data_IF_728459054008
#
_entry.id   IF_728459054008
#
_cell.length_a   1.000
_cell.length_b   1.000
_cell.length_c   1.000
_cell.angle_alpha   90.00
_cell.angle_beta   90.00
_cell.angle_gamma   90.00
#
_symmetry.space_group_name_H-M   'P 1'
#
loop_
_entity.id
_entity.type
_entity.pdbx_description
1 polymer ?
#
# COMPACT_ATOMS: atom_id res chain seq x y z
N UNK A 1 -7.29 6.22 -5.83
CA UNK A 1 -7.12 5.91 -3.95
C UNK A 1 -6.00 6.61 -3.22
N UNK A 2 -5.92 7.19 -2.25
CA UNK A 2 -5.72 8.64 -1.37
C UNK A 2 -6.71 9.15 -1.98
N UNK A 3 -6.72 9.88 -2.64
CA UNK A 3 -7.68 10.75 -3.93
C UNK A 3 -8.78 10.52 -3.12
N UNK A 4 -9.71 9.09 -3.02
CA UNK A 4 -11.16 8.53 -2.75
C UNK A 4 -10.98 8.60 -1.30
N UNK A 5 -10.19 8.47 -0.54
CA UNK A 5 -9.96 8.04 0.49
C UNK A 5 -9.67 8.88 2.01
N UNK A 6 -8.67 9.70 1.58
CA UNK A 6 -8.18 10.84 2.44
C UNK A 6 -7.79 12.11 1.59
N UNK A 7 -8.91 12.66 0.99
CA UNK A 7 -8.81 13.89 0.25
C UNK A 7 -8.08 15.01 1.33
N UNK A 8 -8.39 15.00 2.37
CA UNK A 8 -7.51 15.87 3.28
C UNK A 8 -6.33 16.28 3.49
N UNK A 9 -5.66 14.67 3.39
CA UNK A 9 -4.36 14.68 3.94
C UNK A 9 -3.63 14.54 2.14
N UNK A 10 -4.15 14.14 1.57
CA UNK A 10 -3.75 14.08 -0.26
C UNK A 10 -3.41 15.99 -0.57
N UNK A 11 -4.07 16.53 0.00
CA UNK A 11 -3.90 17.77 0.22
C UNK A 11 -3.46 18.62 0.75
N UNK A 12 -2.70 17.98 2.25
CA UNK A 12 -1.55 18.63 2.64
C UNK A 12 -0.91 18.44 2.62
N UNK A 13 -0.34 17.03 2.06
CA UNK A 13 1.20 16.72 0.89
C UNK A 13 1.34 17.53 -0.10
N UNK A 14 0.32 18.21 -0.89
CA UNK A 14 0.63 18.62 -2.24
C UNK A 14 0.71 20.42 -1.45
N UNK A 15 0.52 21.12 -0.52
CA UNK A 15 0.40 21.65 0.38
C UNK A 15 2.14 22.17 0.87
N UNK A 16 2.48 20.76 1.71
CA UNK A 16 3.83 20.73 1.88
C UNK A 16 4.89 20.72 0.59
N UNK A 17 4.09 20.40 -0.82
CA UNK A 17 5.73 20.36 -1.97
C UNK A 17 5.51 21.75 -2.21
N UNK A 18 4.34 22.37 -2.13
CA UNK A 18 4.34 23.79 -2.67
C UNK A 18 5.05 24.80 -1.93
N UNK A 19 4.87 24.21 -0.44
CA UNK A 19 5.91 24.91 0.28
C UNK A 19 7.50 24.84 0.14
N UNK A 20 7.66 23.53 -0.40
CA UNK A 20 9.22 23.56 -0.84
C UNK A 20 9.85 23.92 -1.88
N UNK A 21 8.99 23.69 -3.15
CA UNK A 21 9.42 24.72 -4.15
C UNK A 21 9.12 26.45 -3.81
N UNK A 22 8.73 26.83 -3.12
CA UNK A 22 9.02 27.92 -2.58
C UNK A 22 9.71 28.94 -1.64
N UNK A 23 10.31 27.58 -0.48
CA UNK A 23 10.91 27.76 0.03
C UNK A 23 12.72 27.67 -0.68
N UNK A 24 13.13 28.42 -0.32
CA UNK A 24 15.05 28.71 -0.61
C UNK A 24 15.00 28.20 -2.08
N UNK A 25 16.53 27.92 -1.73
CA UNK A 25 17.28 26.93 -3.50
C UNK A 25 16.73 25.84 -3.38
N UNK A 26 16.27 25.19 -4.14
CA UNK A 26 15.71 23.50 -4.32
C UNK A 26 16.97 23.13 -5.69
N UNK A 27 16.85 22.21 -5.40
CA UNK A 27 17.76 21.64 -7.14
C UNK A 27 16.87 21.49 -7.93
N UNK A 28 17.13 21.78 -9.41
CA UNK A 28 16.57 21.68 -10.41
C UNK A 28 15.68 20.73 -10.62
N UNK A 29 16.67 19.27 -10.49
CA UNK A 29 16.20 17.88 -10.48
C UNK A 29 14.82 17.95 -9.40
N UNK A 30 14.83 17.96 -8.47
CA UNK A 30 13.88 18.24 -6.95
C UNK A 30 12.61 18.73 -7.70
N UNK A 31 13.09 20.13 -8.10
CA UNK A 31 11.63 21.04 -9.02
C UNK A 31 10.63 20.65 -9.96
N UNK A 32 11.92 19.72 -11.38
CA UNK A 32 10.95 19.40 -12.21
C UNK A 32 10.22 18.06 -11.80
N UNK A 33 10.89 16.82 -10.84
CA UNK A 33 9.83 15.97 -10.01
C UNK A 33 8.42 16.32 -9.29
N UNK A 34 8.51 17.33 -8.62
CA UNK A 34 7.45 17.58 -8.06
C UNK A 34 6.40 18.40 -9.15
N UNK A 35 6.94 19.46 -10.07
CA UNK A 35 6.38 19.82 -11.08
C UNK A 35 5.61 18.77 -12.17
N UNK A 36 6.32 17.96 -12.13
CA UNK A 36 5.41 16.65 -12.72
C UNK A 36 4.42 16.65 -12.17
N UNK A 37 4.50 15.41 -10.71
CA UNK A 37 3.71 15.20 -9.80
C UNK A 37 2.50 15.85 -10.22
N UNK A 38 2.73 17.27 -9.93
CA UNK A 38 1.62 18.11 -10.15
C UNK A 38 0.97 17.71 -11.25
N UNK A 39 1.58 17.80 -12.26
CA UNK A 39 1.09 17.57 -14.15
C UNK A 39 -0.18 16.22 -13.87
N UNK A 40 0.67 15.15 -13.15
CA UNK A 40 -0.05 14.27 -13.41
C UNK A 40 -1.05 14.42 -12.26
N UNK A 41 -1.27 14.85 -11.32
CA UNK A 41 -2.74 15.16 -10.66
C UNK A 41 -3.35 15.89 -11.23
N UNK A 42 -3.54 16.80 -12.12
CA UNK A 42 -4.58 17.49 -12.79
C UNK A 42 -4.95 16.61 -14.01
N UNK A 43 -4.05 15.80 -14.52
CA UNK A 43 -4.65 15.21 -15.53
C UNK A 43 -5.08 13.48 -15.17
N UNK A 44 -5.51 13.52 -13.61
CA UNK A 44 -6.35 12.04 -12.87
C UNK A 44 -5.15 11.30 -12.71
N UNK A 45 -4.77 10.48 -11.81
CA UNK A 45 -4.05 9.37 -11.73
C UNK A 45 -5.14 8.27 -12.63
N UNK A 46 -4.14 7.63 -13.21
CA UNK A 46 -5.01 6.09 -13.55
C UNK A 46 -5.15 5.54 -12.59
N UNK A 47 -5.98 4.27 -13.05
CA UNK A 47 -7.03 3.49 -12.21
C UNK A 47 -5.69 2.46 -11.36
N UNK A 48 -5.88 2.95 -9.82
CA UNK A 48 -4.50 2.13 -9.10
C UNK A 48 -4.41 0.44 -9.21
N UNK A 49 -5.84 -0.08 -9.60
CA UNK A 49 -5.83 -2.16 -9.89
C UNK A 49 -6.16 -1.61 -11.32
N UNK A 50 -5.87 -2.35 -12.31
CA UNK A 50 -6.10 -3.10 -13.56
C UNK A 50 -6.89 -3.95 -13.48
N UNK A 51 -8.03 -3.89 -14.30
CA UNK A 51 -9.27 -4.68 -14.06
C UNK A 51 -8.61 -5.99 -14.63
N UNK A 52 -7.80 -6.79 -15.29
CA UNK A 52 -7.28 -7.83 -15.08
C UNK A 52 -6.76 -8.15 -13.44
N UNK A 53 -6.56 -7.56 -12.52
CA UNK A 53 -5.56 -7.59 -11.58
C UNK A 53 -7.22 -7.69 -9.92
N UNK A 54 -8.22 -7.05 -10.59
CA UNK A 54 -9.38 -7.20 -9.90
C UNK A 54 -10.41 -8.78 -9.67
N UNK A 55 -10.24 -9.02 -8.39
CA UNK A 55 -10.43 -10.27 -8.61
C UNK A 55 -11.04 -10.63 -7.36
N UNK A 56 -11.16 -9.74 -6.32
CA UNK A 56 -11.92 -10.18 -4.76
C UNK A 56 -12.60 -8.92 -5.08
N UNK A 57 -14.00 -9.62 -5.11
CA UNK A 57 -15.20 -8.69 -3.97
C UNK A 57 -14.59 -7.92 -2.91
N UNK A 58 -15.46 -7.01 -2.91
CA UNK A 58 -15.40 -5.77 -2.07
C UNK A 58 -15.60 -6.10 -0.51
N UNK A 59 -16.44 -6.84 -0.53
CA UNK A 59 -16.88 -8.16 0.68
C UNK A 59 -16.11 -8.75 1.37
N UNK A 60 -15.37 -9.44 0.40
CA UNK A 60 -14.07 -10.32 0.59
C UNK A 60 -12.52 -9.81 1.27
N UNK A 61 -12.72 -8.54 0.92
CA UNK A 61 -11.50 -7.79 1.02
C UNK A 61 -10.90 -7.26 2.77
N UNK A 62 -9.95 -7.62 3.28
CA UNK A 62 -9.69 -7.86 4.30
C UNK A 62 -8.45 -6.52 4.81
N UNK A 63 -8.89 -5.01 4.86
CA UNK A 63 -7.67 -4.01 5.00
C UNK A 63 -7.28 -3.95 6.71
N UNK A 64 -5.80 -4.29 6.39
CA UNK A 64 -4.61 -3.78 7.27
C UNK A 64 -4.39 -2.60 7.73
N UNK A 65 -4.50 -2.25 9.03
CA UNK A 65 -4.50 -1.19 9.09
C UNK A 65 -2.66 -1.07 9.92
N UNK A 66 -1.81 -0.68 9.52
CA UNK A 66 -0.57 -0.44 10.23
C UNK A 66 0.86 0.72 9.95
N UNK A 67 0.82 1.47 11.34
CA UNK A 67 1.59 2.56 11.10
C UNK A 67 2.78 2.32 10.65
N UNK A 68 3.87 3.10 10.11
CA UNK A 68 4.90 3.59 10.30
C UNK A 68 6.00 3.57 11.14
N UNK A 69 5.51 3.97 12.32
CA UNK A 69 6.13 3.29 13.90
C UNK A 69 6.39 1.90 14.47
N UNK A 70 5.21 1.33 13.80
CA UNK A 70 4.90 0.14 14.75
C UNK A 70 5.77 -0.97 14.16
N UNK A 71 6.33 -1.71 15.32
CA UNK A 71 7.16 -2.88 15.39
C UNK A 71 6.23 -3.97 14.60
N UNK A 72 6.79 -4.43 12.92
CA UNK A 72 6.12 -5.75 12.50
C UNK A 72 7.26 -6.72 13.26
N UNK A 73 6.69 -7.61 13.95
CA UNK A 73 7.17 -9.08 13.87
C UNK A 73 7.21 -9.53 12.56
N UNK A 74 9.04 -10.22 12.48
CA UNK A 74 8.90 -10.22 10.98
C UNK A 74 8.48 -11.82 10.40
N UNK A 75 8.78 -12.69 11.69
CA UNK A 75 7.94 -14.09 11.98
C UNK A 75 9.03 -14.82 11.17
N UNK A 76 10.28 -14.76 11.14
CA UNK A 76 11.43 -15.54 10.24
C UNK A 76 11.57 -16.97 10.31
N UNK A 77 10.88 -17.41 11.80
CA UNK A 77 10.95 -18.86 12.10
C UNK A 77 10.23 -19.34 10.98
N UNK A 78 8.90 -18.89 10.45
CA UNK A 78 8.25 -19.53 9.36
C UNK A 78 9.19 -20.15 8.23
N UNK A 79 10.16 -19.20 7.84
CA UNK A 79 10.51 -19.58 6.46
C UNK A 79 11.88 -20.63 7.21
N UNK A 80 11.97 -21.63 8.20
CA UNK A 80 12.86 -22.64 8.49
C UNK A 80 11.16 -23.82 8.34
N UNK A 81 11.62 -24.34 7.94
CA UNK A 81 10.75 -25.77 7.35
C UNK A 81 11.23 -27.01 8.54
N UNK A 82 10.11 -27.08 9.35
CA UNK A 82 10.52 -27.91 10.54
C UNK A 82 8.97 -29.23 10.42
N UNK A 83 9.60 -30.42 11.00
CA UNK A 83 9.04 -31.56 10.19
C UNK A 83 7.99 -31.34 11.55
N UNK A 84 8.05 -31.32 12.10
CA UNK A 84 7.04 -31.11 13.60
C UNK A 84 5.85 -30.77 13.27
N UNK A 85 5.75 -29.44 12.60
CA UNK A 85 4.32 -28.53 12.17
C UNK A 85 4.10 -28.85 11.20
N UNK A 86 4.65 -29.78 10.20
CA UNK A 86 4.09 -29.98 8.86
C UNK A 86 3.32 -31.24 9.11
N UNK A 87 3.25 -32.47 9.54
CA UNK A 87 2.73 -33.18 10.15
C UNK A 87 1.46 -32.77 10.81
N UNK A 88 1.56 -31.22 11.55
CA UNK A 88 0.15 -31.37 12.49
C UNK A 88 -0.51 -30.51 11.54
N UNK A 89 0.04 -29.54 11.21
CA UNK A 89 -0.77 -28.67 9.63
C UNK A 89 -1.60 -28.98 8.78
N UNK A 90 -1.01 -30.14 7.87
CA UNK A 90 -1.68 -30.74 7.10
C UNK A 90 -3.51 -31.29 7.20
N UNK A 91 -3.43 -31.51 8.49
CA UNK A 91 -4.92 -32.00 8.80
C UNK A 91 -5.52 -30.96 8.90
N UNK A 92 -5.07 -29.92 9.57
CA UNK A 92 -5.94 -28.50 9.75
C UNK A 92 -6.33 -28.05 8.44
N UNK A 93 -5.42 -27.63 7.09
CA UNK A 93 -6.14 -27.30 5.88
C UNK A 93 -6.81 -27.80 5.62
N UNK A 94 -6.61 -29.19 5.52
CA UNK A 94 -7.66 -30.36 4.52
C UNK A 94 -9.32 -29.71 4.88
N UNK A 95 -9.28 -29.54 6.41
CA UNK A 95 -10.83 -29.33 7.06
C UNK A 95 -11.00 -27.72 6.68
N UNK A 96 -10.57 -27.04 6.01
CA UNK A 96 -10.83 -25.86 5.89
C UNK A 96 -10.67 -25.61 4.50
N UNK A 97 -10.57 -26.25 3.84
CA UNK A 97 -10.40 -26.30 2.23
C UNK A 97 -11.98 -27.40 1.56
N UNK A 98 -12.37 -27.98 2.89
CA UNK A 98 -13.43 -28.64 2.48
C UNK A 98 -14.56 -28.01 2.93
N UNK A 99 -14.48 -26.68 3.91
CA UNK A 99 -15.82 -26.36 4.22
C UNK A 99 -16.08 -24.64 3.20
N UNK A 100 -15.25 -24.55 2.24
CA UNK A 100 -15.55 -23.56 0.85
C UNK A 100 -16.39 -24.78 -0.33
#
# INVERSE_FOLDING_TARGET
MLQDLCPLGLHAIFERFRGILHEGEIDKRVQFFIEDLFALWKHKFQPAVPPELDLVEEEDRLTHEISLGDKVDEQIELDVSSRILICENENKYRTTTEED
#
